data_IF_973223998655
#
_entry.id   IF_973223998655
#
_cell.length_a   1.000
_cell.length_b   1.000
_cell.length_c   1.000
_cell.angle_alpha   90.00
_cell.angle_beta   90.00
_cell.angle_gamma   90.00
#
_symmetry.space_group_name_H-M   'P 1'
#
loop_
_entity.id
_entity.type
_entity.pdbx_description
1 polymer ?
#
# COMPACT_ATOMS: atom_id res chain seq x y z
N UNK A 1 10.28 6.66 -13.01
CA UNK A 1 11.56 6.64 -13.99
C UNK A 1 12.09 5.42 -13.18
N UNK A 2 11.94 4.12 -13.73
CA UNK A 2 12.45 2.62 -14.32
C UNK A 2 10.81 2.09 -14.27
N UNK A 3 11.39 1.19 -15.40
CA UNK A 3 10.00 0.77 -16.11
C UNK A 3 9.29 -0.57 -15.57
N UNK A 4 10.63 -1.07 -14.57
CA UNK A 4 10.20 -2.61 -14.53
C UNK A 4 9.23 -2.65 -12.94
N UNK A 5 7.75 -3.56 -13.48
CA UNK A 5 6.82 -3.47 -12.41
C UNK A 5 7.44 -4.23 -10.78
N UNK A 6 8.30 -4.92 -11.15
CA UNK A 6 8.80 -5.78 -9.67
C UNK A 6 10.04 -4.53 -8.42
N UNK A 7 10.26 -3.47 -9.36
CA UNK A 7 10.67 -2.38 -8.48
C UNK A 7 9.80 -1.99 -8.27
N UNK A 8 9.11 -1.37 -8.49
CA UNK A 8 7.51 -1.34 -7.87
C UNK A 8 6.89 -1.45 -6.69
N UNK A 9 6.95 -2.98 -6.91
CA UNK A 9 6.43 -4.01 -5.55
C UNK A 9 7.12 -4.27 -5.28
N UNK A 10 8.49 -4.03 -4.84
CA UNK A 10 9.58 -4.39 -4.12
C UNK A 10 10.09 -2.93 -3.40
N UNK A 11 9.65 -1.51 -3.43
CA UNK A 11 9.96 -0.68 -3.41
C UNK A 11 8.50 -0.32 -2.50
N UNK A 12 7.04 -0.65 -2.98
CA UNK A 12 5.85 -0.40 -2.27
C UNK A 12 6.11 -1.23 -0.95
N UNK A 13 6.44 -2.31 -1.09
CA UNK A 13 6.95 -3.86 0.20
C UNK A 13 7.64 -2.84 0.89
N UNK A 14 8.79 -1.84 0.39
CA UNK A 14 9.73 -1.96 1.80
C UNK A 14 8.90 -0.07 2.46
N UNK A 15 8.34 0.60 1.64
CA UNK A 15 7.36 1.62 2.17
C UNK A 15 6.30 0.88 3.12
N UNK A 16 5.70 -0.01 3.04
CA UNK A 16 4.45 -0.29 3.72
C UNK A 16 5.21 -0.69 4.95
N UNK A 17 6.20 -1.88 5.03
CA UNK A 17 6.98 -2.14 6.21
C UNK A 17 7.79 -1.39 6.93
N UNK A 18 8.35 0.18 6.85
CA UNK A 18 8.46 0.58 7.25
C UNK A 18 7.67 2.06 7.82
N UNK A 19 6.89 2.09 7.47
CA UNK A 19 5.09 2.70 7.89
C UNK A 19 4.55 1.84 8.82
N UNK A 20 4.78 0.84 9.27
CA UNK A 20 4.09 -0.14 9.68
C UNK A 20 4.89 0.06 11.24
N UNK A 21 6.34 -0.04 11.10
CA UNK A 21 7.37 -0.02 12.10
C UNK A 21 7.32 1.11 12.60
N UNK A 22 7.25 2.35 12.24
CA UNK A 22 6.87 3.45 12.06
C UNK A 22 5.50 3.49 13.36
N UNK A 23 4.84 2.90 12.92
CA UNK A 23 3.61 2.90 13.79
C UNK A 23 3.11 2.25 14.95
N UNK A 24 3.87 1.23 14.64
CA UNK A 24 3.82 0.11 15.78
C UNK A 24 5.22 1.14 16.91
N UNK A 25 5.93 1.48 16.45
CA UNK A 25 7.09 2.42 17.50
C UNK A 25 6.72 3.53 17.94
N UNK A 26 5.73 4.30 17.06
CA UNK A 26 5.08 5.72 17.45
C UNK A 26 4.06 5.27 18.94
N UNK A 27 3.21 4.06 18.14
CA UNK A 27 2.38 3.22 19.20
C UNK A 27 2.24 3.60 21.00
N UNK A 28 3.74 2.95 20.90
CA UNK A 28 4.24 2.77 21.83
C UNK A 28 4.69 4.03 23.18
N UNK A 29 4.49 5.03 21.97
CA UNK A 29 4.91 6.85 22.89
C UNK A 29 3.47 7.22 23.47
N UNK A 30 2.51 6.35 22.36
CA UNK A 30 1.09 7.15 23.33
C UNK A 30 0.89 6.51 24.56
N UNK A 31 1.26 6.04 25.33
CA UNK A 31 0.76 4.48 26.34
C UNK A 31 0.43 5.15 27.06
N UNK A 32 0.37 6.87 27.62
CA UNK A 32 -0.28 7.20 28.84
C UNK A 32 -1.57 7.99 28.46
N UNK A 33 -2.86 7.11 28.65
CA UNK A 33 -4.25 7.25 28.21
C UNK A 33 -4.89 8.46 28.40
N UNK A 34 -4.42 9.72 27.63
CA UNK A 34 -4.98 11.01 27.24
C UNK A 34 -4.73 11.05 25.87
N UNK A 35 -4.70 10.33 24.63
CA UNK A 35 -4.78 10.62 23.30
C UNK A 35 -6.20 11.13 22.97
N UNK A 36 -6.81 12.29 23.29
CA UNK A 36 -7.76 12.77 22.29
C UNK A 36 -7.59 12.35 20.76
N UNK A 37 -8.08 13.61 20.25
CA UNK A 37 -8.44 13.64 19.02
C UNK A 37 -6.69 13.57 18.08
N UNK A 38 -5.60 13.53 18.64
CA UNK A 38 -4.65 13.18 18.43
C UNK A 38 -4.62 11.64 17.63
N UNK A 39 -4.51 10.88 18.33
CA UNK A 39 -4.62 9.43 17.70
C UNK A 39 -5.33 9.24 16.62
N UNK A 40 -6.69 9.85 16.89
CA UNK A 40 -7.57 9.15 15.28
C UNK A 40 -6.69 10.10 14.31
N UNK A 41 -6.71 11.36 14.29
CA UNK A 41 -6.08 12.12 13.68
C UNK A 41 -4.53 11.47 12.47
N UNK A 42 -3.53 10.92 13.70
CA UNK A 42 -2.69 10.53 13.58
C UNK A 42 -2.76 8.98 12.73
N UNK A 43 -3.58 8.30 12.68
CA UNK A 43 -4.19 7.04 12.53
C UNK A 43 -4.75 7.18 10.79
N UNK A 44 -5.79 8.17 10.51
CA UNK A 44 -6.02 8.61 9.44
C UNK A 44 -5.02 9.49 8.38
N UNK A 45 -4.27 10.34 9.21
CA UNK A 45 -3.12 10.94 8.34
C UNK A 45 -2.25 9.87 7.61
N UNK A 46 -1.81 9.16 8.92
CA UNK A 46 -0.62 7.78 7.59
C UNK A 46 -1.89 6.82 6.76
N UNK A 47 -3.13 6.92 7.15
CA UNK A 47 -3.82 5.97 6.16
C UNK A 47 -4.26 6.69 4.82
N UNK A 48 -4.20 8.40 4.95
CA UNK A 48 -4.63 8.74 3.88
C UNK A 48 -3.30 9.32 3.06
N UNK A 49 -1.79 9.26 3.56
CA UNK A 49 -0.70 9.39 3.40
C UNK A 49 -0.42 8.13 2.41
N UNK A 50 -0.57 6.84 3.17
CA UNK A 50 -0.49 5.58 2.19
C UNK A 50 -1.49 5.03 0.90
N UNK A 51 -2.71 5.94 1.31
CA UNK A 51 -3.20 5.88 -0.02
C UNK A 51 -3.15 7.02 -0.73
N UNK A 52 -2.67 8.00 -0.64
CA UNK A 52 -1.90 8.82 -1.62
C UNK A 52 -1.38 8.43 -2.50
N UNK A 53 0.23 8.05 -1.73
CA UNK A 53 1.15 7.23 -2.65
C UNK A 53 0.80 5.89 -3.08
N UNK A 54 -0.48 5.35 -2.84
CA UNK A 54 -0.69 3.89 -3.48
C UNK A 54 -1.27 4.34 -5.03
N UNK A 55 -2.57 5.44 -4.89
CA UNK A 55 -3.07 6.43 -5.50
C UNK A 55 -2.37 7.28 -6.57
N UNK A 56 -1.12 7.42 -6.63
CA UNK A 56 -0.12 7.65 -7.39
C UNK A 56 0.96 6.68 -8.00
N UNK A 57 0.88 5.54 -7.21
CA UNK A 57 1.46 4.99 -8.32
C UNK A 57 0.46 3.64 -9.04
N UNK A 58 -0.61 3.71 -8.50
CA UNK A 58 -1.90 3.05 -9.57
C UNK A 58 -2.28 3.98 -10.53
N UNK A 59 -2.34 5.15 -10.52
CA UNK A 59 -3.14 6.27 -11.35
C UNK A 59 -2.35 7.11 -12.57
N UNK A 60 -0.56 7.10 -11.86
CA UNK A 60 0.22 8.29 -12.29
C UNK A 60 0.38 7.50 -13.86
N UNK A 61 0.44 6.09 -14.29
CA UNK A 61 0.43 5.43 -15.89
C UNK A 61 -0.31 5.65 -15.98
N UNK A 62 -1.83 4.91 -15.93
CA UNK A 62 -3.03 4.67 -16.81
C UNK A 62 -3.11 6.41 -17.15
N UNK A 63 -2.99 7.70 -16.19
CA UNK A 63 -3.31 9.01 -16.30
C UNK A 63 -2.28 9.61 -17.55
N UNK A 64 -1.07 9.09 -17.63
CA UNK A 64 -0.59 9.52 -18.86
C UNK A 64 -0.73 9.05 -19.96
N UNK A 65 -1.33 7.69 -20.01
CA UNK A 65 -1.73 6.52 -21.08
C UNK A 65 -3.00 7.67 -21.23
N UNK A 66 -3.55 7.85 -20.79
CA UNK A 66 -5.07 8.34 -20.99
C UNK A 66 -5.14 10.09 -21.65
N UNK A 67 -3.74 10.77 -21.48
CA UNK A 67 -3.74 11.91 -21.82
C UNK A 67 -3.09 11.80 -23.20
N UNK A 68 -2.63 10.73 -23.53
CA UNK A 68 -1.59 10.05 -24.95
C UNK A 68 -2.89 9.70 -25.49
N UNK A 69 -4.35 9.67 -25.39
CA UNK A 69 -5.54 9.41 -25.86
C UNK A 69 -5.52 7.42 -26.34
N UNK A 70 -4.77 6.75 -25.48
CA UNK A 70 -4.76 5.31 -25.48
C UNK A 70 -5.49 4.98 -24.36
N UNK A 71 -6.97 5.45 -24.25
CA UNK A 71 -8.08 4.94 -23.17
C UNK A 71 -7.85 3.27 -23.56
N UNK A 72 -7.71 2.37 -24.21
CA UNK A 72 -8.15 1.10 -23.64
C UNK A 72 -6.27 0.45 -23.36
N UNK A 73 -5.70 0.75 -23.36
CA UNK A 73 -4.20 0.51 -22.83
C UNK A 73 -4.30 1.26 -21.19
N UNK A 74 -4.81 2.29 -21.07
CA UNK A 74 -4.99 2.72 -19.78
C UNK A 74 -5.43 2.13 -18.60
N UNK A 75 -6.83 1.66 -19.74
CA UNK A 75 -7.77 0.73 -18.66
C UNK A 75 -7.17 -0.71 -18.35
N UNK A 76 -6.60 -1.32 -19.70
CA UNK A 76 -5.64 -2.66 -19.19
C UNK A 76 -4.50 -2.30 -18.50
N UNK A 77 -3.45 -1.69 -18.25
CA UNK A 77 -2.62 -1.14 -17.15
C UNK A 77 -3.45 -1.29 -16.32
N UNK A 78 -4.38 -0.18 -15.17
CA UNK A 78 -4.76 0.02 -14.63
C UNK A 78 -5.49 -1.43 -13.63
N UNK A 79 -6.06 -2.29 -14.59
CA UNK A 79 -6.19 -3.68 -14.53
C UNK A 79 -5.77 -4.31 -14.16
N UNK A 80 -4.38 -4.58 -14.57
CA UNK A 80 -3.35 -5.60 -14.74
C UNK A 80 -2.31 -5.45 -12.99
N UNK A 81 -2.80 -3.85 -12.54
CA UNK A 81 -1.51 -3.22 -11.56
C UNK A 81 -2.58 -3.56 -10.31
N UNK A 82 -4.45 -3.62 -10.57
CA UNK A 82 -5.18 -3.87 -9.14
C UNK A 82 -5.50 -5.65 -9.33
N UNK A 83 -5.49 -5.93 -10.32
CA UNK A 83 -5.08 -7.58 -10.58
C UNK A 83 -3.84 -8.53 -9.98
N UNK A 84 -2.81 -7.55 -9.96
CA UNK A 84 -1.24 -7.85 -9.01
C UNK A 84 -1.40 -7.90 -8.20
N UNK A 85 -1.63 -6.25 -7.82
CA UNK A 85 -2.33 -6.08 -6.01
C UNK A 85 -2.82 -7.02 -5.28
N UNK A 86 -4.20 -7.27 -5.71
CA UNK A 86 -4.87 -8.28 -5.29
C UNK A 86 -4.62 -9.61 -5.15
N UNK A 87 -3.47 -10.28 -6.19
CA UNK A 87 -2.50 -11.63 -5.79
C UNK A 87 -2.13 -11.57 -5.01
N UNK A 88 -0.79 -10.67 -4.91
CA UNK A 88 0.28 -10.32 -3.95
C UNK A 88 -0.59 -10.17 -2.42
N UNK A 89 -1.35 -9.45 -2.27
CA UNK A 89 -2.48 -9.65 -1.03
C UNK A 89 -2.93 -10.80 -0.22
N UNK A 90 -3.68 -11.28 -0.86
CA UNK A 90 -4.30 -13.03 -1.32
C UNK A 90 -2.62 -13.91 -0.78
N UNK A 91 -1.47 -13.69 -1.53
CA UNK A 91 -0.59 -14.61 -1.34
C UNK A 91 -0.34 -14.63 -0.25
N UNK A 92 0.27 -13.11 0.73
CA UNK A 92 0.65 -12.53 2.36
C UNK A 92 -0.40 -13.24 3.29
N UNK A 93 -1.93 -12.94 2.43
CA UNK A 93 -2.55 -13.11 3.95
C UNK A 93 -2.51 -14.80 3.98
N UNK A 94 -2.83 -15.41 2.46
CA UNK A 94 -2.49 -17.11 2.70
C UNK A 94 -1.11 -17.45 3.31
N UNK A 95 -0.12 -16.72 3.23
CA UNK A 95 1.01 -17.29 3.64
C UNK A 95 1.10 -17.02 5.14
N UNK A 96 0.51 -16.03 5.92
CA UNK A 96 0.27 -15.78 6.96
C UNK A 96 -0.93 -16.45 7.72
N UNK A 97 -2.05 -16.98 7.49
CA UNK A 97 -3.05 -17.87 8.04
C UNK A 97 -2.36 -19.28 8.16
N UNK A 98 -1.73 -19.35 6.74
CA UNK A 98 -0.62 -20.88 6.96
C UNK A 98 0.32 -20.90 8.05
N UNK A 99 0.84 -19.92 8.02
CA UNK A 99 2.11 -19.79 9.00
C UNK A 99 1.45 -19.87 10.84
N UNK A 100 -0.04 -19.17 10.95
CA UNK A 100 -0.56 -19.73 12.19
C UNK A 100 -0.89 -21.56 12.20
N UNK A 101 -1.94 -21.66 11.52
CA UNK A 101 -2.33 -23.03 11.42
C UNK A 101 -1.22 -23.87 12.23
N UNK A 102 0.01 -23.88 11.09
CA UNK A 102 1.28 -24.78 12.20
C UNK A 102 1.76 -24.47 13.54
N UNK A 103 1.73 -23.30 13.97
CA UNK A 103 2.18 -23.02 15.09
C UNK A 103 1.02 -22.93 16.22
N UNK A 104 -0.44 -23.62 15.69
CA UNK A 104 -1.13 -23.59 17.01
C UNK A 104 -1.45 -25.20 16.51
#
# INVERSE_FOLDING_TARGET
>A
MSKNPFIHALLASLYINCLVSLFWWGSQFFTDAQGGVIIPIGMLSIFVFSASVMGYLFLYEPLVLLMAGKKEEAVAFFFKIVAFFALVTVTIIGAWALCIYFLY
#
